data_IF_983800439946
#
_entry.id   IF_983800439946
#
_cell.length_a   1.000
_cell.length_b   1.000
_cell.length_c   1.000
_cell.angle_alpha   90.00
_cell.angle_beta   90.00
_cell.angle_gamma   90.00
#
_symmetry.space_group_name_H-M   'P 1'
#
loop_
_entity.id
_entity.type
_entity.pdbx_description
1 polymer ?
#
# COMPACT_ATOMS: atom_id res chain seq x y z
N UNK A 1 -2.56 6.63 31.13
CA UNK A 1 -2.03 7.77 29.60
C UNK A 1 -2.43 7.46 28.60
N UNK A 2 -2.87 8.58 27.53
CA UNK A 2 -2.98 7.82 26.21
C UNK A 2 -2.04 7.82 25.78
N UNK A 3 -1.88 6.52 24.80
CA UNK A 3 -0.63 5.98 23.90
C UNK A 3 -0.56 7.27 22.83
N UNK A 4 0.71 7.66 22.60
CA UNK A 4 1.25 8.42 21.44
C UNK A 4 1.50 7.46 20.47
N UNK A 5 0.27 7.35 19.34
CA UNK A 5 0.72 7.09 18.54
C UNK A 5 1.19 7.98 16.91
N UNK A 6 2.53 7.58 16.70
CA UNK A 6 2.91 8.80 15.21
C UNK A 6 2.80 7.60 14.14
N UNK A 7 1.76 8.68 12.93
CA UNK A 7 1.58 7.75 11.49
C UNK A 7 1.74 8.37 10.54
N UNK A 8 3.16 7.81 10.21
CA UNK A 8 3.73 8.67 8.40
C UNK A 8 2.31 8.21 7.11
N UNK A 9 2.15 9.00 6.36
CA UNK A 9 0.92 8.72 5.32
C UNK A 9 -0.45 8.61 5.69
N UNK A 10 -0.60 9.22 7.01
CA UNK A 10 -2.14 8.88 7.79
C UNK A 10 -2.95 9.98 6.91
N UNK A 11 -3.00 10.14 5.95
CA UNK A 11 -4.10 10.72 4.95
C UNK A 11 -4.26 9.88 4.06
N UNK A 12 -3.12 8.63 3.96
CA UNK A 12 -3.30 7.53 2.96
C UNK A 12 -4.44 6.63 2.84
N UNK A 13 -4.39 5.67 1.86
CA UNK A 13 -5.16 4.86 2.04
C UNK A 13 -5.45 3.82 3.53
N UNK A 14 -4.63 3.58 3.28
CA UNK A 14 -4.51 2.56 4.80
C UNK A 14 -4.80 3.84 6.20
N UNK A 15 -3.58 5.36 5.92
CA UNK A 15 -4.08 5.90 7.54
C UNK A 15 -5.60 6.48 7.78
N UNK A 16 -5.97 6.87 6.62
CA UNK A 16 -7.51 7.31 6.71
C UNK A 16 -8.52 6.26 7.42
N UNK A 17 -8.03 5.08 6.89
CA UNK A 17 -8.80 3.92 7.70
C UNK A 17 -8.50 4.03 9.04
N UNK A 18 -7.52 3.53 9.17
CA UNK A 18 -6.52 3.38 10.29
C UNK A 18 -7.23 4.52 12.18
N UNK A 19 -7.06 5.76 10.78
CA UNK A 19 -7.68 7.35 11.75
C UNK A 19 -8.69 6.85 12.45
N UNK A 20 -9.80 6.31 11.51
CA UNK A 20 -11.67 6.03 11.69
C UNK A 20 -11.20 4.50 12.84
N UNK A 21 -10.75 4.11 13.02
CA UNK A 21 -10.47 2.83 14.04
C UNK A 21 -9.95 3.41 15.01
N UNK A 22 -8.89 4.11 15.20
CA UNK A 22 -8.37 4.03 16.30
C UNK A 22 -9.20 5.66 17.35
N UNK A 23 -9.85 6.15 16.42
CA UNK A 23 -10.85 6.98 17.17
C UNK A 23 -12.06 6.54 17.82
N UNK A 24 -12.13 5.46 17.47
CA UNK A 24 -13.47 4.67 17.89
C UNK A 24 -12.82 3.92 19.98
N UNK A 25 -11.27 4.15 20.17
CA UNK A 25 -10.78 3.98 21.05
C UNK A 25 -10.18 5.24 21.81
N UNK A 26 -10.91 6.32 21.11
CA UNK A 26 -9.61 7.72 21.33
C UNK A 26 -9.30 8.29 22.99
N UNK A 27 -10.07 7.57 23.39
CA UNK A 27 -9.51 7.79 25.22
C UNK A 27 -7.89 6.94 25.40
N UNK A 28 -7.93 5.91 24.68
CA UNK A 28 -6.71 5.39 24.80
C UNK A 28 -5.72 5.75 23.54
N UNK A 29 -5.75 6.70 22.79
CA UNK A 29 -4.81 7.13 21.63
C UNK A 29 -4.87 8.33 21.36
N UNK A 30 -3.34 8.97 21.41
CA UNK A 30 -2.80 10.79 20.86
C UNK A 30 -2.64 10.23 19.99
N UNK A 31 -2.78 10.64 18.57
CA UNK A 31 -2.73 10.53 17.48
C UNK A 31 -1.88 11.67 16.79
N UNK A 32 -0.60 11.29 16.17
CA UNK A 32 -0.27 12.85 15.70
C UNK A 32 0.46 12.19 14.11
N UNK A 33 -0.05 12.60 12.80
CA UNK A 33 -0.29 12.46 11.36
C UNK A 33 1.33 12.90 11.04
N UNK A 34 1.97 12.43 10.15
CA UNK A 34 3.22 13.12 9.17
C UNK A 34 2.19 12.88 7.17
N UNK A 35 2.67 13.76 7.10
CA UNK A 35 2.01 13.46 5.84
C UNK A 35 2.26 15.07 4.58
N UNK A 36 2.99 14.95 3.57
CA UNK A 36 3.26 16.08 2.43
C UNK A 36 2.10 17.30 2.50
N UNK A 37 0.91 16.94 2.27
CA UNK A 37 -0.28 17.71 2.23
C UNK A 37 -1.37 17.34 3.44
N UNK A 38 -1.13 18.29 4.26
CA UNK A 38 -1.71 18.37 5.41
C UNK A 38 -3.94 18.13 4.76
N UNK A 39 -4.29 17.13 5.16
CA UNK A 39 -5.45 16.99 4.59
C UNK A 39 -6.56 18.33 5.32
N UNK A 40 -7.77 18.79 4.87
CA UNK A 40 -8.21 19.63 5.89
C UNK A 40 -9.15 18.89 6.70
N UNK A 41 -9.04 19.83 7.75
CA UNK A 41 -9.62 19.57 9.59
C UNK A 41 -11.09 18.64 9.68
N UNK A 42 -11.43 17.90 8.87
CA UNK A 42 -12.81 17.37 8.70
C UNK A 42 -12.62 15.89 9.36
N UNK A 43 -14.29 15.79 9.84
CA UNK A 43 -14.59 14.12 10.01
C UNK A 43 -13.15 13.94 11.26
N UNK A 44 -12.52 12.87 10.54
CA UNK A 44 -10.93 12.23 11.34
C UNK A 44 -10.05 12.68 11.49
N UNK A 45 -10.14 13.68 10.58
CA UNK A 45 -8.65 14.35 10.67
C UNK A 45 -8.49 15.62 11.57
N UNK A 46 -9.61 15.67 12.27
CA UNK A 46 -9.88 17.04 12.96
C UNK A 46 -9.16 16.77 14.60
N UNK A 47 -9.46 15.21 14.76
CA UNK A 47 -8.59 15.25 16.21
C UNK A 47 -7.30 14.68 15.89
N UNK A 48 -6.40 15.04 14.83
CA UNK A 48 -4.65 14.24 14.55
C UNK A 48 -4.23 15.64 14.76
N UNK A 49 -3.15 15.19 15.18
CA UNK A 49 -2.03 16.97 15.33
C UNK A 49 -1.06 16.58 14.12
N UNK A 50 -1.08 17.62 13.22
CA UNK A 50 -0.21 16.82 12.06
C UNK A 50 0.87 17.94 12.15
N UNK A 51 1.85 17.23 11.01
CA UNK A 51 2.99 17.44 10.85
C UNK A 51 3.15 17.26 9.02
N UNK A 52 3.92 18.53 8.38
CA UNK A 52 3.93 18.79 7.40
C UNK A 52 5.41 18.15 7.08
N UNK A 53 5.05 16.68 6.44
CA UNK A 53 6.92 16.16 6.24
C UNK A 53 7.41 15.17 4.78
N UNK A 54 7.51 15.30 4.14
CA UNK A 54 8.23 14.59 3.12
C UNK A 54 9.37 13.81 3.77
N UNK A 55 9.53 12.65 3.67
CA UNK A 55 10.15 11.73 3.97
C UNK A 55 11.76 11.86 2.62
N UNK A 56 11.24 12.03 1.41
CA UNK A 56 12.41 12.51 0.85
C UNK A 56 13.35 13.40 1.09
N UNK A 57 12.96 14.66 1.66
CA UNK A 57 13.54 16.05 1.80
C UNK A 57 14.62 15.67 2.20
N UNK A 58 15.94 16.33 2.36
CA UNK A 58 16.95 16.87 2.75
C UNK A 58 16.93 17.39 4.53
N UNK A 59 17.34 16.93 5.16
CA UNK A 59 17.17 16.87 6.70
C UNK A 59 15.78 16.49 7.62
N UNK A 60 15.28 15.61 6.92
CA UNK A 60 13.65 15.02 7.32
C UNK A 60 14.51 14.35 8.77
N UNK A 61 15.66 14.09 8.93
CA UNK A 61 15.89 12.88 10.20
C UNK A 61 15.59 14.77 11.16
N UNK A 62 15.95 15.07 11.60
CA UNK A 62 15.72 16.02 12.76
C UNK A 62 14.41 16.74 12.92
N UNK A 63 13.98 16.44 11.85
CA UNK A 63 12.33 16.95 11.92
C UNK A 63 11.48 15.49 12.86
N UNK A 64 11.96 14.58 12.00
CA UNK A 64 11.46 13.00 12.88
C UNK A 64 12.20 12.97 14.09
N UNK A 65 13.00 13.17 14.94
CA UNK A 65 13.39 13.10 16.36
C UNK A 65 13.10 14.03 16.80
N UNK A 66 12.77 15.10 16.42
CA UNK A 66 11.58 15.70 17.64
C UNK A 66 10.17 15.46 17.55
N UNK A 67 9.71 14.91 16.04
CA UNK A 67 8.29 14.67 16.08
C UNK A 67 8.18 13.44 17.15
N UNK A 68 9.19 12.44 17.10
CA UNK A 68 9.16 10.80 17.41
C UNK A 68 9.58 10.96 19.47
N UNK A 69 9.86 11.88 19.48
CA UNK A 69 10.13 12.11 21.35
C UNK A 69 8.75 11.65 22.19
N UNK A 70 8.70 10.64 22.90
CA UNK A 70 7.38 10.27 23.60
C UNK A 70 6.61 9.72 22.84
N UNK A 71 6.71 8.89 21.78
CA UNK A 71 5.73 7.95 21.37
C UNK A 71 5.66 6.52 22.09
N UNK A 72 4.82 5.96 22.20
CA UNK A 72 4.63 4.80 21.97
C UNK A 72 4.75 3.69 20.97
N UNK A 73 3.91 4.53 19.89
CA UNK A 73 5.01 3.29 18.82
C UNK A 73 4.52 3.99 17.25
N UNK A 74 5.03 3.85 16.23
CA UNK A 74 5.58 4.38 15.16
C UNK A 74 4.80 3.82 14.01
N UNK A 75 3.34 3.93 13.26
CA UNK A 75 3.38 3.51 12.03
C UNK A 75 3.59 3.80 11.06
N UNK A 76 4.93 3.30 10.21
CA UNK A 76 5.18 3.24 8.93
C UNK A 76 4.58 2.83 7.75
N UNK A 77 3.20 4.02 6.84
CA UNK A 77 2.30 3.75 6.25
C UNK A 77 2.84 4.74 4.78
N UNK A 78 3.65 5.85 4.94
CA UNK A 78 4.31 6.44 3.73
C UNK A 78 5.18 5.57 2.80
N UNK A 79 4.44 5.50 1.99
CA UNK A 79 5.28 4.81 0.01
C UNK A 79 5.09 5.63 -1.01
N UNK A 80 5.90 5.70 -1.56
CA UNK A 80 5.10 6.01 -2.92
C UNK A 80 4.94 4.54 -4.00
N UNK A 81 3.57 4.41 -4.09
CA UNK A 81 3.21 3.19 -4.33
C UNK A 81 2.73 3.04 -6.33
N UNK A 82 2.97 4.42 -6.48
CA UNK A 82 2.96 4.82 -8.53
C UNK A 82 4.01 4.17 -9.04
N UNK A 83 3.58 3.22 -10.23
CA UNK A 83 4.20 2.72 -11.23
C UNK A 83 4.88 4.18 -11.75
N UNK A 84 6.10 4.24 -11.95
CA UNK A 84 6.91 5.36 -12.13
C UNK A 84 8.06 5.06 -13.01
N UNK A 85 8.55 6.24 -14.35
CA UNK A 85 9.73 6.21 -14.45
C UNK A 85 11.13 6.68 -14.12
N UNK A 86 10.74 7.60 -12.83
CA UNK A 86 11.21 8.15 -12.26
C UNK A 86 11.60 7.27 -11.52
N UNK A 87 12.35 5.96 -11.15
CA UNK A 87 12.67 5.19 -10.46
C UNK A 87 13.79 5.58 -9.09
N UNK A 88 14.21 6.44 -9.69
CA UNK A 88 15.31 6.93 -7.91
C UNK A 88 14.30 7.59 -6.98
N UNK A 89 13.79 8.49 -7.02
CA UNK A 89 12.93 9.47 -6.37
C UNK A 89 12.45 8.20 -5.16
N UNK A 90 11.79 7.02 -6.56
CA UNK A 90 10.56 6.45 -5.70
C UNK A 90 11.85 5.62 -4.71
N UNK A 91 12.86 5.11 -5.16
CA UNK A 91 13.85 4.48 -4.19
C UNK A 91 14.43 4.85 -2.99
N UNK A 92 14.25 6.38 -3.64
CA UNK A 92 15.26 7.17 -1.85
C UNK A 92 14.05 7.42 -1.43
N UNK A 93 12.37 8.09 -1.29
CA UNK A 93 11.71 8.30 -0.50
C UNK A 93 11.40 6.93 0.07
N UNK A 94 11.35 5.76 -0.50
CA UNK A 94 11.15 4.10 -0.37
C UNK A 94 12.15 3.78 0.85
N UNK A 95 13.75 3.47 0.49
CA UNK A 95 14.55 2.96 1.37
C UNK A 95 15.38 4.08 2.19
N UNK A 96 15.44 5.51 1.83
CA UNK A 96 15.89 6.70 2.65
C UNK A 96 14.92 7.12 3.67
N UNK A 97 13.68 7.01 3.27
CA UNK A 97 12.96 7.71 3.81
C UNK A 97 12.49 6.49 5.13
N UNK A 98 12.21 5.16 4.66
CA UNK A 98 12.24 4.19 5.53
C UNK A 98 12.99 4.16 6.78
N UNK A 99 14.11 4.31 6.04
CA UNK A 99 15.63 4.48 7.10
C UNK A 99 15.77 5.58 8.10
N UNK A 100 15.28 6.41 7.41
CA UNK A 100 15.02 7.92 8.16
C UNK A 100 14.09 7.76 9.40
N UNK A 101 12.92 6.77 9.37
CA UNK A 101 12.06 6.77 10.03
C UNK A 101 13.04 5.75 11.04
N UNK A 102 13.07 4.54 10.60
CA UNK A 102 13.53 3.54 11.58
C UNK A 102 15.20 4.39 12.93
N UNK A 103 15.69 5.13 12.24
CA UNK A 103 16.62 6.06 13.04
C UNK A 103 16.46 6.63 13.90
N UNK A 104 14.96 7.46 13.27
CA UNK A 104 14.30 8.26 14.38
C UNK A 104 13.94 7.40 15.62
N UNK A 105 13.27 6.46 15.16
CA UNK A 105 12.27 5.49 16.51
C UNK A 105 13.77 4.70 17.18
N UNK A 106 14.42 4.35 16.93
CA UNK A 106 15.67 3.77 17.68
C UNK A 106 16.15 5.11 18.74
N UNK A 107 16.86 6.22 18.00
CA UNK A 107 16.92 7.48 18.92
C UNK A 107 16.40 7.76 20.03
N UNK A 108 14.89 8.03 19.57
CA UNK A 108 13.68 8.33 20.35
C UNK A 108 13.03 6.88 21.24
N UNK A 109 13.99 5.90 21.48
CA UNK A 109 13.62 4.95 22.32
C UNK A 109 11.86 4.50 22.00
N UNK A 110 11.58 4.35 20.93
CA UNK A 110 9.98 4.30 20.43
C UNK A 110 10.18 2.54 20.71
N UNK A 111 9.32 2.13 21.45
CA UNK A 111 9.75 0.72 21.85
C UNK A 111 8.82 0.05 20.46
N UNK A 112 8.24 0.23 19.92
CA UNK A 112 7.27 -0.63 18.75
C UNK A 112 7.20 0.54 17.20
N UNK A 113 7.48 -0.40 16.44
CA UNK A 113 7.39 0.42 15.22
C UNK A 113 6.50 -0.48 14.36
N UNK A 114 5.75 -0.50 13.68
CA UNK A 114 4.73 -1.26 12.70
C UNK A 114 4.65 -0.30 11.77
N UNK A 115 5.55 -1.41 10.60
CA UNK A 115 6.37 -1.37 9.20
C UNK A 115 4.96 -1.84 8.25
N UNK A 116 4.77 -1.28 7.35
CA UNK A 116 3.38 -1.35 6.37
C UNK A 116 4.52 -2.01 5.15
N UNK A 117 5.06 -3.41 4.96
CA UNK A 117 5.19 -3.81 4.01
C UNK A 117 4.44 -4.63 3.06
N UNK A 118 4.52 -6.09 2.13
CA UNK A 118 4.04 -6.06 1.61
C UNK A 118 4.37 -7.71 0.90
N UNK A 119 3.00 -8.40 0.31
CA UNK A 119 3.56 -9.80 -0.60
C UNK A 119 4.22 -9.28 -1.74
N UNK A 120 4.49 -8.07 -2.06
CA UNK A 120 5.57 -8.13 -3.10
C UNK A 120 7.05 -7.92 -2.53
N UNK A 121 7.40 -8.29 -1.33
CA UNK A 121 8.33 -8.61 -1.18
C UNK A 121 8.86 -10.23 -1.22
N UNK A 122 8.27 -10.61 -1.53
CA UNK A 122 8.75 -12.04 -1.23
C UNK A 122 9.19 -12.89 -2.60
N UNK A 123 9.80 -13.65 -2.65
CA UNK A 123 10.57 -14.15 -4.17
C UNK A 123 9.61 -15.44 -4.88
N UNK A 124 9.56 -15.33 -5.75
CA UNK A 124 9.03 -16.22 -6.65
C UNK A 124 9.48 -17.75 -6.77
N UNK A 125 8.38 -18.78 -6.84
CA UNK A 125 8.87 -19.93 -6.97
C UNK A 125 7.58 -20.73 -6.11
N UNK A 126 6.59 -20.45 -5.42
CA UNK A 126 5.30 -21.07 -5.71
C UNK A 126 4.02 -20.82 -5.90
N UNK A 127 4.41 -19.88 -6.83
CA UNK A 127 2.75 -19.15 -7.48
C UNK A 127 1.64 -20.11 -7.35
N UNK A 128 0.49 -19.67 -6.83
CA UNK A 128 -0.87 -20.11 -6.89
C UNK A 128 -1.18 -20.70 -5.75
N UNK A 129 0.06 -21.16 -4.71
CA UNK A 129 0.27 -22.08 -3.57
C UNK A 129 0.55 -21.03 -2.22
N UNK A 130 -0.36 -20.98 -0.88
CA UNK A 130 -0.09 -20.21 0.13
C UNK A 130 1.78 -20.28 0.71
N UNK A 131 2.61 -19.58 1.21
CA UNK A 131 3.18 -19.35 2.15
C UNK A 131 2.99 -18.57 3.43
N UNK A 132 3.99 -18.95 4.30
CA UNK A 132 4.04 -18.39 5.67
C UNK A 132 4.72 -17.30 5.68
N UNK A 133 5.37 -16.63 7.12
CA UNK A 133 6.14 -15.97 6.65
C UNK A 133 7.63 -15.75 7.14
N UNK A 134 8.07 -17.14 6.99
CA UNK A 134 9.24 -17.38 6.68
C UNK A 134 9.63 -17.95 5.27
N UNK A 135 9.08 -17.79 3.92
CA UNK A 135 9.43 -17.38 2.68
C UNK A 135 9.83 -16.55 2.67
N UNK A 136 10.89 -16.36 1.37
CA UNK A 136 11.85 -15.75 0.99
C UNK A 136 11.44 -14.54 0.75
N UNK A 137 12.04 -12.74 1.20
CA UNK A 137 11.69 -11.88 0.96
C UNK A 137 12.70 -10.87 -0.27
N UNK A 138 13.31 -12.38 -1.07
CA UNK A 138 14.25 -11.41 -2.40
C UNK A 138 13.88 -11.03 -3.47
N UNK A 139 12.29 -10.69 -3.15
CA UNK A 139 11.44 -10.17 -3.90
C UNK A 139 11.54 -10.39 -5.74
N UNK A 140 10.75 -9.69 -6.37
CA UNK A 140 10.85 -9.78 -7.91
C UNK A 140 11.45 -8.90 -8.57
N UNK A 141 12.89 -9.60 -9.35
CA UNK A 141 13.84 -8.97 -10.16
C UNK A 141 13.57 -7.62 -10.87
N UNK A 142 12.14 -8.05 -11.88
CA UNK A 142 11.63 -7.41 -12.98
C UNK A 142 11.07 -6.48 -12.44
N UNK A 143 10.19 -6.00 -10.69
CA UNK A 143 9.62 -4.92 -10.46
C UNK A 143 10.11 -4.30 -9.43
N UNK A 144 10.60 -2.68 -9.86
CA UNK A 144 10.78 -2.27 -9.27
C UNK A 144 10.31 -1.94 -7.43
N UNK A 145 8.91 -1.46 -7.34
CA UNK A 145 8.31 -2.04 -6.56
C UNK A 145 8.67 -2.97 -5.41
N UNK A 146 8.85 -3.87 -5.75
CA UNK A 146 9.32 -5.43 -5.25
C UNK A 146 10.75 -5.20 -4.80
N UNK A 147 11.80 -4.46 -5.74
CA UNK A 147 12.86 -4.26 -5.22
C UNK A 147 13.02 -3.48 -4.01
N UNK A 148 12.29 -2.29 -4.16
CA UNK A 148 12.26 -1.46 -3.16
C UNK A 148 11.54 -1.67 -1.78
N UNK A 149 10.72 -2.53 -1.75
CA UNK A 149 10.14 -3.56 -0.44
C UNK A 149 10.58 -4.15 0.03
N UNK A 150 11.89 -5.60 -0.61
CA UNK A 150 12.12 -6.44 -0.36
C UNK A 150 13.83 -5.52 0.05
N UNK A 151 14.65 -4.71 -0.42
CA UNK A 151 15.45 -4.14 0.42
C UNK A 151 15.29 -3.24 1.60
N UNK A 152 14.30 -2.61 1.89
CA UNK A 152 13.52 -2.44 3.49
C UNK A 152 13.31 -3.59 4.07
N UNK A 153 12.81 -4.50 3.70
CA UNK A 153 12.50 -5.80 4.62
C UNK A 153 14.07 -6.22 5.02
N UNK A 154 14.93 -6.46 4.11
CA UNK A 154 16.61 -6.87 4.63
C UNK A 154 17.11 -5.74 5.98
N UNK A 155 16.59 -4.50 5.34
CA UNK A 155 17.32 -3.36 6.15
C UNK A 155 16.49 -3.36 7.47
N UNK A 156 15.56 -3.94 7.79
CA UNK A 156 14.71 -4.04 8.98
C UNK A 156 15.19 -5.35 9.37
N UNK A 157 15.52 -6.25 8.75
CA UNK A 157 16.43 -7.78 9.43
C UNK A 157 18.08 -7.40 10.04
N UNK A 158 18.56 -6.73 9.07
CA UNK A 158 19.92 -6.02 9.59
C UNK A 158 19.81 -5.17 10.78
N UNK A 159 18.91 -4.49 11.13
CA UNK A 159 18.50 -3.88 12.55
C UNK A 159 18.43 -4.89 13.48
N UNK A 160 17.83 -5.17 13.52
CA UNK A 160 17.26 -6.55 14.43
C UNK A 160 18.22 -7.36 14.82
N UNK A 161 18.68 -7.53 13.96
CA UNK A 161 19.89 -7.97 14.39
C UNK A 161 21.01 -8.08 14.90
N UNK A 162 21.60 -6.51 14.77
CA UNK A 162 22.47 -5.24 15.60
C UNK A 162 21.92 -5.11 16.21
N UNK A 163 20.31 -4.87 16.69
CA UNK A 163 19.94 -4.14 17.78
C UNK A 163 18.34 -5.17 18.59
N UNK A 164 19.50 -6.12 19.69
CA UNK A 164 18.61 -7.28 19.88
C UNK A 164 17.58 -6.25 21.34
N UNK A 165 17.67 -5.73 21.55
CA UNK A 165 17.25 -4.29 22.89
C UNK A 165 16.35 -3.03 22.21
N UNK A 166 16.67 -2.93 20.48
CA UNK A 166 16.00 -2.08 19.80
C UNK A 166 14.37 -1.72 19.89
N UNK A 167 14.35 -1.23 18.70
CA UNK A 167 12.53 -0.87 18.52
C UNK A 167 12.47 -2.50 18.40
N UNK A 168 11.09 -2.72 18.86
CA UNK A 168 10.50 -3.75 18.28
C UNK A 168 9.48 -3.45 17.15
N UNK A 169 9.84 -4.47 16.18
CA UNK A 169 9.03 -4.43 14.27
C UNK A 169 8.62 -5.07 14.50
N UNK A 170 7.40 -4.85 13.79
CA UNK A 170 5.96 -5.56 13.22
C UNK A 170 6.24 -5.40 11.91
N UNK A 171 6.02 -6.00 11.23
CA UNK A 171 6.19 -6.09 9.75
C UNK A 171 4.75 -6.76 8.72
N UNK A 172 3.74 -5.99 9.04
CA UNK A 172 2.74 -6.58 8.16
C UNK A 172 2.60 -6.61 5.99
N UNK A 173 2.84 -7.99 5.91
CA UNK A 173 2.87 -8.18 4.58
C UNK A 173 1.71 -8.49 3.88
N UNK A 174 0.52 -7.49 3.53
CA UNK A 174 -0.94 -7.34 2.58
C UNK A 174 -0.70 -7.77 1.46
N UNK A 175 -1.51 -8.38 1.16
CA UNK A 175 -2.15 -8.72 -0.55
C UNK A 175 -2.19 -6.95 -0.60
N UNK A 176 -2.73 -7.76 -2.08
CA UNK A 176 -3.36 -6.10 -2.72
C UNK A 176 -4.56 -5.47 -2.07
N UNK A 177 -4.37 -4.08 -1.34
CA UNK A 177 -5.28 -3.86 -0.20
C UNK A 177 -5.98 -2.61 -1.12
N UNK A 178 -7.52 -3.11 -0.94
CA UNK A 178 -8.24 -2.04 -1.86
C UNK A 178 -9.69 -1.60 -0.71
N UNK A 179 -9.99 -0.54 -1.13
CA UNK A 179 -11.54 -0.25 -0.73
C UNK A 179 -12.25 0.77 -1.52
N UNK A 180 -13.12 0.94 -1.77
CA UNK A 180 -14.14 2.48 -2.09
C UNK A 180 -13.60 3.50 -2.02
N UNK A 181 -13.18 3.87 -1.01
CA UNK A 181 -12.76 5.23 -0.58
C UNK A 181 -11.36 5.94 -1.22
N UNK A 182 -10.65 4.54 -1.26
CA UNK A 182 -9.45 4.93 -2.00
C UNK A 182 -9.45 4.91 -3.65
N UNK A 183 -10.48 4.07 -4.21
CA UNK A 183 -10.67 4.41 -5.83
C UNK A 183 -10.41 5.44 -6.63
N UNK A 184 -10.86 6.53 -6.49
CA UNK A 184 -9.71 8.12 -7.21
C UNK A 184 -8.78 7.80 -6.90
N UNK A 185 -8.29 7.47 -5.49
CA UNK A 185 -6.25 7.50 -5.80
C UNK A 185 -5.64 6.16 -6.52
N UNK A 186 -6.26 5.26 -6.53
CA UNK A 186 -6.06 4.18 -7.05
C UNK A 186 -6.19 3.97 -8.49
N UNK A 187 -7.04 4.66 -9.25
CA UNK A 187 -7.43 4.75 -10.70
C UNK A 187 -6.11 5.51 -11.39
N UNK A 188 -5.40 6.36 -10.41
CA UNK A 188 -4.31 7.34 -10.88
C UNK A 188 -2.85 6.05 -10.94
N UNK A 189 -3.00 5.05 -10.39
CA UNK A 189 -2.20 4.40 -10.89
C UNK A 189 -2.42 3.16 -11.99
N UNK A 190 -3.33 2.57 -11.80
CA UNK A 190 -4.23 1.90 -13.08
C UNK A 190 -4.58 1.84 -13.93
N UNK A 191 -5.08 3.25 -14.14
CA UNK A 191 -5.44 3.94 -15.91
C UNK A 191 -5.11 5.06 -16.06
N UNK A 192 -4.94 5.11 -17.23
CA UNK A 192 -4.38 6.72 -17.78
C UNK A 192 -5.51 7.79 -17.47
N UNK A 193 -5.43 9.14 -17.57
CA UNK A 193 -6.11 9.91 -17.22
C UNK A 193 -7.44 10.26 -18.14
N UNK A 194 -7.45 10.46 -19.41
CA UNK A 194 -8.07 10.18 -20.38
C UNK A 194 -8.82 8.84 -20.82
N UNK A 195 -8.89 7.73 -19.88
CA UNK A 195 -10.22 6.62 -19.66
C UNK A 195 -10.84 7.44 -18.46
N UNK A 196 -12.11 7.31 -18.95
CA UNK A 196 -13.03 7.98 -17.65
C UNK A 196 -13.26 6.56 -17.29
N UNK A 197 -13.31 6.35 -15.87
CA UNK A 197 -14.19 4.96 -14.98
C UNK A 197 -15.10 4.21 -15.76
N UNK A 198 -16.14 5.06 -15.73
CA UNK A 198 -17.47 4.41 -16.31
C UNK A 198 -17.44 4.05 -17.42
N UNK A 199 -16.12 3.76 -18.31
CA UNK A 199 -16.05 2.36 -19.15
C UNK A 199 -15.60 1.29 -18.92
N UNK A 200 -15.35 1.14 -17.40
CA UNK A 200 -14.61 -0.39 -16.91
C UNK A 200 -16.61 -1.01 -17.53
N UNK A 201 -17.56 -0.15 -17.20
CA UNK A 201 -18.32 -1.02 -17.14
C UNK A 201 -19.08 -1.71 -18.52
N UNK A 202 -18.59 -1.00 -19.63
CA UNK A 202 -18.68 -1.00 -20.98
C UNK A 202 -17.51 -1.88 -21.30
N UNK A 203 -16.20 -2.58 -19.81
CA UNK A 203 -15.73 -3.54 -20.48
C UNK A 203 -16.13 -5.32 -21.01
N UNK A 204 -16.20 -5.13 -22.49
CA UNK A 204 -16.80 -6.36 -23.16
C UNK A 204 -15.91 -7.76 -22.64
N UNK A 205 -14.86 -7.69 -22.68
CA UNK A 205 -13.86 -8.60 -21.99
C UNK A 205 -12.91 -8.48 -21.97
N UNK A 206 -12.22 -9.26 -20.84
CA UNK A 206 -11.32 -9.61 -19.83
C UNK A 206 -10.06 -10.16 -20.55
N UNK A 207 -8.95 -9.35 -21.29
CA UNK A 207 -7.99 -10.42 -21.69
C UNK A 207 -6.68 -10.69 -21.29
N UNK A 208 -6.99 -11.87 -20.14
CA UNK A 208 -6.19 -12.07 -19.03
C UNK A 208 -5.67 -13.80 -18.75
N UNK A 209 -4.59 -13.74 -18.40
CA UNK A 209 -4.03 -15.59 -18.00
C UNK A 209 -5.54 -16.01 -17.28
N UNK A 210 -6.11 -17.27 -17.59
CA UNK A 210 -6.35 -18.22 -16.77
C UNK A 210 -5.60 -18.42 -15.21
N UNK A 211 -4.56 -18.60 -15.35
CA UNK A 211 -3.63 -18.83 -14.04
C UNK A 211 -3.53 -17.71 -13.22
N UNK A 212 -4.69 -16.57 -13.57
CA UNK A 212 -3.96 -15.37 -12.80
C UNK A 212 -4.60 -15.78 -11.33
N UNK A 213 -3.98 -15.37 -10.29
CA UNK A 213 -4.43 -15.65 -8.79
C UNK A 213 -3.74 -14.30 -7.89
N UNK A 214 -4.34 -13.63 -6.98
CA UNK A 214 -4.13 -12.31 -6.12
C UNK A 214 -4.47 -12.57 -4.92
N UNK A 215 -3.66 -12.40 -3.85
CA UNK A 215 -4.23 -12.10 -2.39
C UNK A 215 -4.36 -10.81 -2.35
N UNK A 216 -5.41 -10.67 -2.34
CA UNK A 216 -6.36 -9.66 -2.12
C UNK A 216 -6.86 -9.07 -0.47
N UNK A 217 -6.62 -7.78 0.36
CA UNK A 217 -7.10 -7.90 1.30
C UNK A 217 -8.23 -6.33 1.38
N UNK A 218 -9.16 -5.97 2.43
CA UNK A 218 -9.81 -5.17 2.59
C UNK A 218 -9.13 -4.20 3.03
N UNK A 219 -9.40 -2.60 3.25
CA UNK A 219 -8.54 -1.61 3.93
C UNK A 219 -8.89 -1.20 5.53
N UNK A 220 -10.10 -1.74 5.71
CA UNK A 220 -10.46 -2.25 7.25
C UNK A 220 -10.11 -3.01 7.97
N UNK A 221 -9.97 -4.29 7.12
CA UNK A 221 -9.26 -5.45 7.72
C UNK A 221 -7.42 -5.07 8.29
N UNK A 222 -7.37 -4.31 7.57
CA UNK A 222 -5.80 -4.14 7.21
C UNK A 222 -5.01 -3.23 8.47
N UNK A 223 -6.52 -2.19 8.76
CA UNK A 223 -6.32 -0.93 9.37
C UNK A 223 -6.43 -2.00 11.41
N UNK A 224 -7.57 -2.67 11.07
CA UNK A 224 -7.82 -3.63 12.10
C UNK A 224 -6.38 -4.28 12.68
N UNK A 225 -5.69 -4.92 11.76
CA UNK A 225 -4.71 -5.86 12.31
C UNK A 225 -3.67 -4.84 12.55
N UNK A 226 -3.42 -3.64 11.96
CA UNK A 226 -2.64 -2.46 12.54
C UNK A 226 -2.81 -2.14 14.01
N UNK A 227 -4.44 -1.64 14.48
CA UNK A 227 -4.85 -1.62 15.35
C UNK A 227 -4.85 -2.99 16.52
N UNK A 228 -4.91 -4.08 16.30
CA UNK A 228 -4.15 -5.13 16.84
C UNK A 228 -2.68 -5.28 17.34
N UNK A 229 -1.86 -5.05 16.51
CA UNK A 229 -0.03 -5.36 16.42
C UNK A 229 -0.03 -3.91 17.38
N UNK A 230 -0.92 -3.21 17.63
CA UNK A 230 0.13 -1.67 18.49
C UNK A 230 -0.62 -2.13 19.75
N UNK A 231 -1.63 -2.52 19.97
CA UNK A 231 -2.16 -3.31 21.24
C UNK A 231 -1.75 -4.05 21.68
N UNK A 232 -1.58 -5.34 20.84
CA UNK A 232 -0.49 -6.18 21.30
C UNK A 232 0.99 -6.52 21.55
N UNK A 233 1.88 -5.12 21.29
CA UNK A 233 2.99 -5.07 20.68
C UNK A 233 4.01 -6.00 19.97
N UNK A 234 2.71 -6.90 18.75
CA UNK A 234 3.28 -8.21 18.56
C UNK A 234 4.64 -8.15 17.57
N UNK A 235 5.57 -8.58 17.80
CA UNK A 235 6.39 -8.62 17.14
C UNK A 235 7.14 -9.48 15.83
N UNK A 236 8.03 -9.53 14.51
CA UNK A 236 7.72 -10.22 13.58
C UNK A 236 7.11 -9.80 12.52
N UNK A 237 7.09 -10.97 11.44
CA UNK A 237 6.22 -10.64 10.18
C UNK A 237 4.94 -11.08 10.40
N UNK A 238 3.88 -10.31 9.89
CA UNK A 238 2.33 -11.04 9.52
C UNK A 238 1.71 -10.80 8.20
N UNK A 239 1.26 -11.63 7.78
CA UNK A 239 0.91 -11.83 6.36
C UNK A 239 -0.75 -11.75 6.63
N UNK A 240 -1.34 -10.97 5.62
CA UNK A 240 -2.62 -10.25 5.97
C UNK A 240 -3.51 -10.43 4.43
N UNK A 241 -4.65 -11.41 4.48
CA UNK A 241 -5.30 -11.70 2.83
C UNK A 241 -6.96 -12.45 3.31
N UNK A 242 -7.82 -11.70 2.23
CA UNK A 242 -8.76 -11.96 2.31
C UNK A 242 -8.87 -13.62 2.07
N UNK A 243 -9.85 -14.41 1.95
CA UNK A 243 -10.09 -15.24 1.48
C UNK A 243 -11.24 -15.13 0.91
N UNK A 244 -11.66 -16.13 -0.33
CA UNK A 244 -10.36 -16.59 -1.53
C UNK A 244 -9.70 -15.66 -1.70
N UNK A 245 -8.68 -16.46 -2.33
CA UNK A 245 -8.14 -15.66 -3.57
C UNK A 245 -8.37 -14.88 -4.25
N UNK A 246 -8.14 -14.29 -5.35
CA UNK A 246 -8.87 -13.61 -6.36
C UNK A 246 -8.27 -14.19 -7.67
N UNK A 247 -8.98 -14.89 -8.50
CA UNK A 247 -9.04 -15.16 -9.68
C UNK A 247 -9.69 -14.41 -11.08
N UNK A 248 -9.20 -14.54 -11.90
CA UNK A 248 -9.33 -13.82 -13.20
C UNK A 248 -10.87 -13.68 -13.01
N UNK A 249 -11.81 -15.54 -13.20
CA UNK A 249 -12.84 -15.10 -13.25
C UNK A 249 -14.02 -14.26 -12.47
N UNK A 250 -13.29 -14.21 -11.18
CA UNK A 250 -14.28 -13.34 -10.39
C UNK A 250 -13.69 -11.71 -10.14
N UNK A 251 -12.70 -11.71 -11.37
CA UNK A 251 -12.64 -10.06 -11.63
C UNK A 251 -13.75 -10.25 -13.11
N UNK A 252 -13.65 -10.76 -13.41
CA UNK A 252 -14.10 -10.55 -14.96
C UNK A 252 -15.78 -10.74 -14.52
N UNK A 253 -16.30 -11.44 -13.57
CA UNK A 253 -17.63 -11.63 -12.84
C UNK A 253 -18.06 -10.04 -12.30
N UNK A 254 -17.15 -9.25 -11.57
CA UNK A 254 -17.14 -7.87 -11.27
C UNK A 254 -16.79 -7.13 -11.82
N UNK A 255 -16.80 -7.10 -12.64
CA UNK A 255 -16.19 -6.34 -13.86
C UNK A 255 -17.65 -6.18 -15.07
N UNK A 256 -18.61 -6.95 -14.74
CA UNK A 256 -19.65 -7.47 -15.77
C UNK A 256 -18.76 -7.90 -17.17
N UNK A 257 -17.55 -8.17 -17.47
CA UNK A 257 -16.73 -8.68 -18.44
C UNK A 257 -16.95 -9.70 -19.17
N UNK A 258 -16.46 -10.28 -19.87
CA UNK A 258 -16.62 -12.14 -20.51
C UNK A 258 -15.11 -11.94 -20.17
N UNK A 259 -14.41 -13.47 -19.93
CA UNK A 259 -12.76 -13.51 -19.42
C UNK A 259 -12.58 -14.19 -21.18
N UNK A 260 -11.48 -13.77 -21.40
CA UNK A 260 -10.61 -14.29 -22.41
C UNK A 260 -9.34 -14.92 -21.90
N UNK A 261 -8.94 -15.76 -22.26
CA UNK A 261 -7.71 -16.32 -22.13
C UNK A 261 -6.19 -15.82 -23.01
N UNK A 262 -6.16 -14.80 -22.55
CA UNK A 262 -4.90 -14.37 -22.96
C UNK A 262 -3.54 -14.94 -22.24
N UNK A 263 -2.43 -16.20 -22.72
CA UNK A 263 -1.08 -16.53 -21.97
C UNK A 263 -0.45 -15.14 -21.64
N UNK A 264 0.24 -15.38 -20.16
CA UNK A 264 1.12 -14.27 -20.12
C UNK A 264 2.13 -14.09 -20.51
N UNK A 265 2.42 -14.85 -21.26
CA UNK A 265 3.81 -15.36 -22.45
C UNK A 265 3.23 -13.56 -23.64
N UNK A 266 2.07 -13.54 -23.78
CA UNK A 266 1.65 -12.64 -24.70
C UNK A 266 1.28 -11.55 -24.41
N UNK A 267 0.78 -11.65 -22.87
CA UNK A 267 0.17 -10.60 -22.13
C UNK A 267 1.77 -9.58 -22.05
N UNK A 268 2.48 -10.05 -21.59
CA UNK A 268 4.75 -9.47 -21.06
C UNK A 268 4.98 -8.45 -22.12
N UNK A 269 4.77 -8.97 -23.56
CA UNK A 269 5.48 -7.94 -24.45
C UNK A 269 4.42 -6.92 -25.17
N UNK A 270 3.22 -7.50 -24.73
CA UNK A 270 2.05 -5.89 -24.99
C UNK A 270 1.74 -5.01 -24.00
N UNK A 271 2.03 -5.19 -22.37
CA UNK A 271 2.51 -4.52 -21.72
C UNK A 271 3.80 -3.66 -21.81
N UNK A 272 4.85 -3.93 -22.07
CA UNK A 272 6.29 -3.98 -22.30
C UNK A 272 6.10 -2.93 -23.33
N UNK A 273 5.49 -2.90 -24.52
CA UNK A 273 5.17 -2.32 -25.78
C UNK A 273 4.57 -0.76 -25.34
N UNK A 274 3.19 -1.47 -25.02
CA UNK A 274 2.43 -0.20 -24.34
C UNK A 274 3.23 0.70 -23.46
N UNK A 275 3.50 0.33 -22.26
CA UNK A 275 4.21 1.11 -21.56
C UNK A 275 5.34 2.04 -22.36
N UNK A 276 6.26 1.59 -23.30
CA UNK A 276 7.03 2.07 -24.07
C UNK A 276 6.49 3.10 -24.72
N UNK A 277 5.33 3.42 -25.55
CA UNK A 277 4.98 3.85 -26.34
C UNK A 277 3.94 4.72 -25.68
N UNK A 278 3.94 4.86 -23.63
CA UNK A 278 3.39 5.55 -23.10
C UNK A 278 1.76 5.75 -23.04
N UNK A 279 1.30 4.67 -23.92
CA UNK A 279 -0.30 4.27 -23.60
C UNK A 279 -0.96 4.07 -22.45
N UNK A 280 -0.27 3.09 -21.50
CA UNK A 280 -1.25 2.86 -20.52
C UNK A 280 0.41 2.78 -18.93
N UNK A 281 -0.21 3.32 -18.03
CA UNK A 281 0.98 3.32 -16.82
C UNK A 281 1.69 2.27 -16.00
N UNK A 282 0.94 1.43 -16.11
CA UNK A 282 1.29 -0.32 -15.76
C UNK A 282 2.78 -0.57 -16.40
N UNK A 283 3.97 -0.83 -15.63
CA UNK A 283 5.26 -1.33 -16.69
C UNK A 283 5.01 -2.64 -16.19
N UNK A 284 5.64 -3.73 -16.80
CA UNK A 284 6.05 -5.10 -17.16
C UNK A 284 6.44 -5.89 -15.57
N UNK A 285 6.94 -5.09 -14.77
CA UNK A 285 7.41 -5.17 -13.73
C UNK A 285 6.31 -5.38 -12.67
N UNK A 286 5.23 -5.06 -12.50
CA UNK A 286 3.70 -5.01 -12.16
C UNK A 286 3.31 -6.30 -12.40
N UNK A 287 3.53 -6.32 -13.80
CA UNK A 287 2.41 -7.68 -14.31
C UNK A 287 3.25 -9.04 -14.14
N UNK A 288 4.83 -8.91 -13.87
CA UNK A 288 5.50 -9.88 -13.38
C UNK A 288 4.93 -10.56 -11.93
N UNK A 289 5.32 -9.23 -11.30
CA UNK A 289 4.67 -9.69 -9.77
C UNK A 289 3.39 -10.28 -9.65
N UNK A 290 2.74 -9.64 -10.29
CA UNK A 290 1.27 -10.49 -10.29
C UNK A 290 1.17 -12.18 -10.68
N UNK A 291 2.12 -12.55 -11.43
CA UNK A 291 2.04 -14.17 -11.85
C UNK A 291 3.41 -14.58 -11.16
N UNK A 292 4.32 -13.99 -10.46
CA UNK A 292 5.47 -14.40 -9.72
C UNK A 292 5.51 -14.45 -8.21
N UNK A 293 4.35 -13.85 -7.06
CA UNK A 293 4.44 -13.95 -5.66
C UNK A 293 3.35 -14.88 -5.45
N UNK A 294 3.77 -15.25 -4.41
CA UNK A 294 3.06 -16.44 -4.37
C UNK A 294 1.45 -15.87 -3.40
N UNK A 295 0.75 -17.03 -3.05
CA UNK A 295 -0.63 -16.70 -2.19
C UNK A 295 -0.40 -16.82 -0.61
N UNK A 296 -0.95 -15.86 0.20
CA UNK A 296 -0.31 -15.70 1.91
C UNK A 296 -1.05 -16.76 2.66
N UNK A 297 -0.53 -17.01 3.25
CA UNK A 297 -0.96 -18.28 4.56
C UNK A 297 -1.04 -17.06 5.40
N UNK A 298 -2.11 -16.68 6.43
CA UNK A 298 -2.66 -16.05 7.33
C UNK A 298 -2.93 -16.21 8.62
N UNK A 299 -2.30 -17.53 8.90
CA UNK A 299 -2.54 -18.54 10.17
C UNK A 299 -1.55 -18.11 11.81
N UNK A 300 -0.56 -16.85 11.25
CA UNK A 300 0.01 -16.94 11.92
C UNK A 300 -0.73 -15.22 12.68
N UNK A 301 -1.23 -14.08 11.84
CA UNK A 301 -2.45 -13.05 12.22
C UNK A 301 -2.95 -13.98 13.18
N UNK A 302 -3.85 -14.67 12.44
CA UNK A 302 -4.77 -15.22 13.55
C UNK A 302 -4.11 -15.70 15.03
N UNK A 303 -3.34 -16.37 15.35
CA UNK A 303 -3.21 -16.81 15.96
C UNK A 303 -2.42 -16.13 16.90
N UNK A 304 -1.62 -14.82 16.80
CA UNK A 304 -0.64 -13.93 17.34
C UNK A 304 -1.61 -12.48 17.69
N UNK A 305 -2.49 -12.37 16.66
CA UNK A 305 -2.95 -11.15 16.61
C UNK A 305 -4.45 -11.19 17.16
N UNK A 306 -5.25 -12.29 17.04
CA UNK A 306 -6.39 -12.88 16.93
C UNK A 306 -7.37 -11.75 15.99
N UNK A 307 -6.88 -12.08 14.63
CA UNK A 307 -6.85 -11.22 13.57
C UNK A 307 -7.17 -12.23 12.31
N UNK A 308 -8.59 -12.06 12.07
CA UNK A 308 -9.20 -12.29 10.76
C UNK A 308 -10.08 -11.32 9.81
N UNK A 309 -9.97 -11.46 8.46
CA UNK A 309 -10.73 -10.70 7.13
C UNK A 309 -11.97 -10.97 7.69
N UNK A 310 -12.53 -9.36 7.79
CA UNK A 310 -14.41 -9.54 7.65
C UNK A 310 -14.63 -9.11 6.38
N UNK A 311 -13.98 -9.01 5.27
CA UNK A 311 -14.32 -8.98 4.05
C UNK A 311 -14.29 -10.13 3.45
N UNK A 312 -14.65 -10.77 2.42
CA UNK A 312 -14.27 -11.54 1.44
C UNK A 312 -14.02 -10.79 0.42
N UNK A 313 -12.80 -11.64 -0.17
CA UNK A 313 -11.88 -10.70 -1.36
C UNK A 313 -12.41 -10.21 -2.82
N UNK A 314 -13.43 -11.21 -2.96
CA UNK A 314 -13.98 -10.88 -3.81
C UNK A 314 -14.94 -10.13 -3.81
N UNK A 315 -16.13 -9.51 -2.49
CA UNK A 315 -16.38 -8.61 -2.27
C UNK A 315 -15.66 -7.26 -2.38
N UNK A 316 -14.32 -7.59 -1.43
CA UNK A 316 -13.53 -5.72 -1.27
C UNK A 316 -13.19 -5.65 -2.55
N UNK A 317 -13.16 -6.69 -3.83
CA UNK A 317 -12.83 -6.40 -5.19
C UNK A 317 -14.16 -5.70 -5.51
N UNK A 318 -15.28 -6.30 -5.44
CA UNK A 318 -16.22 -5.57 -5.87
C UNK A 318 -16.79 -4.06 -5.25
N UNK A 319 -16.40 -4.00 -3.85
CA UNK A 319 -15.96 -2.67 -3.34
C UNK A 319 -15.24 -1.36 -3.67
N UNK A 320 -14.05 -1.63 -4.19
CA UNK A 320 -13.17 -0.86 -5.12
C UNK A 320 -13.60 -0.53 -6.37
N UNK A 321 -14.39 -1.75 -7.66
CA UNK A 321 -15.27 -1.57 -8.67
C UNK A 321 -16.08 -0.30 -8.54
N UNK A 322 -17.00 -0.64 -7.77
CA UNK A 322 -17.93 0.29 -7.15
C UNK A 322 -17.52 1.94 -7.28
N UNK A 323 -16.57 1.81 -6.17
CA UNK A 323 -15.91 3.12 -6.25
C UNK A 323 -15.24 3.33 -7.06
N UNK A 324 -14.80 2.72 -8.21
CA UNK A 324 -13.98 3.35 -9.29
C UNK A 324 -15.11 4.12 -10.43
N UNK A 325 -16.29 3.25 -10.35
CA UNK A 325 -17.51 3.09 -11.31
C UNK A 325 -18.01 4.57 -11.12
N UNK A 326 -18.20 5.13 -9.31
CA UNK A 326 -19.00 6.20 -8.90
C UNK A 326 -17.63 7.48 -8.63
N UNK A 327 -16.86 7.17 -9.30
CA UNK A 327 -15.74 8.41 -8.54
C UNK A 327 -15.51 8.31 -6.94
N UNK A 328 -15.59 7.86 -6.23
CA UNK A 328 -15.46 7.95 -5.04
C UNK A 328 -13.89 8.48 -4.56
N UNK A 329 -14.05 8.77 -3.09
CA UNK A 329 -12.63 9.22 -2.77
C UNK A 329 -13.21 9.93 -1.44
N UNK A 330 -12.12 10.60 -0.49
CA UNK A 330 -12.14 11.41 0.77
C UNK A 330 -12.20 13.02 0.51
N UNK A 331 -12.15 13.40 1.25
CA UNK A 331 -11.44 14.88 1.63
C UNK A 331 -10.01 14.54 1.77
N UNK A 332 -9.41 13.69 1.78
CA UNK A 332 -8.08 13.62 1.67
C UNK A 332 -7.13 14.17 0.24
N UNK A 333 -6.07 15.03 0.50
CA UNK A 333 -5.40 15.26 -0.78
C UNK A 333 -5.08 14.30 -1.86
N UNK A 334 -4.34 13.55 -1.11
CA UNK A 334 -4.04 11.89 -1.57
C UNK A 334 -5.25 10.98 -2.36
N UNK A 335 -6.35 11.11 -1.65
CA UNK A 335 -7.42 10.10 -2.32
C UNK A 335 -8.48 11.14 -3.15
N UNK A 336 -9.15 11.93 -3.13
CA UNK A 336 -9.77 13.17 -3.88
C UNK A 336 -10.06 12.87 -5.05
N UNK A 337 -11.22 12.54 -5.13
CA UNK A 337 -11.57 12.71 -6.82
C UNK A 337 -11.20 13.85 -7.61
N UNK A 338 -10.72 13.34 -8.82
CA UNK A 338 -10.28 14.62 -9.85
C UNK A 338 -11.25 14.67 -11.23
N UNK A 339 -11.70 16.27 -11.65
CA UNK A 339 -12.28 16.01 -12.84
C UNK A 339 -11.96 15.75 -13.89
N UNK A 340 -11.82 15.29 -14.93
CA UNK A 340 -11.61 14.73 -16.29
C UNK A 340 -10.58 15.88 -16.40
N UNK A 341 -11.20 17.06 -16.80
CA UNK A 341 -11.01 18.38 -17.15
C UNK A 341 -9.48 18.50 -16.57
N UNK A 342 -9.44 18.47 -15.07
CA UNK A 342 -8.63 19.04 -14.21
C UNK A 342 -7.38 17.82 -13.93
N UNK A 343 -7.79 16.48 -14.45
CA UNK A 343 -6.64 14.96 -14.64
C UNK A 343 -5.74 15.59 -16.36
N UNK A 344 -6.56 15.86 -17.12
CA UNK A 344 -5.88 16.25 -18.56
C UNK A 344 -5.15 17.19 -18.19
N UNK A 345 -6.16 18.44 -17.79
CA UNK A 345 -4.72 19.93 -17.64
C UNK A 345 -3.40 19.65 -16.75
N UNK A 346 -3.51 18.42 -15.69
CA UNK A 346 -2.04 18.48 -14.73
C UNK A 346 -1.39 17.39 -15.79
N UNK A 347 -1.83 16.31 -16.35
CA UNK A 347 -1.00 15.71 -16.94
C UNK A 347 -0.30 16.47 -18.19
N UNK A 348 -1.11 17.42 -18.83
CA UNK A 348 -0.29 18.19 -20.12
C UNK A 348 0.67 19.36 -19.08
N UNK A 349 0.14 19.37 -18.31
CA UNK A 349 0.98 20.39 -17.76
C UNK A 349 2.26 20.00 -16.84
N UNK A 350 2.24 19.63 -16.06
CA UNK A 350 3.21 18.80 -14.91
C UNK A 350 3.75 17.46 -15.42
N UNK A 351 3.39 16.84 -16.69
CA UNK A 351 3.50 15.48 -17.20
C UNK A 351 2.31 14.17 -16.83
N UNK A 352 2.02 13.11 -17.12
CA UNK A 352 1.40 12.01 -16.72
C UNK A 352 2.26 11.52 -15.44
N UNK A 353 1.48 10.88 -14.06
CA UNK A 353 2.12 10.20 -13.15
C UNK A 353 3.13 9.50 -13.19
N UNK A 354 3.53 8.83 -14.39
CA UNK A 354 4.52 8.11 -14.63
C UNK A 354 5.64 8.50 -14.51
N UNK A 355 5.96 9.99 -15.49
CA UNK A 355 6.77 10.48 -15.81
C UNK A 355 7.13 12.05 -15.17
N UNK A 356 6.47 12.29 -13.88
CA UNK A 356 6.29 13.71 -13.02
C UNK A 356 7.52 13.75 -12.56
N UNK A 357 8.15 15.30 -12.28
CA UNK A 357 9.14 15.15 -11.83
C UNK A 357 8.84 15.43 -9.95
N UNK A 358 9.09 14.47 -9.09
CA UNK A 358 8.88 14.60 -7.42
C UNK A 358 9.69 15.14 -7.16
N UNK A 359 9.40 16.81 -6.72
CA UNK A 359 10.14 17.26 -5.95
C UNK A 359 11.61 16.77 -5.42
#
# INVERSE_FOLDING_TARGET
MSARIIITGASGNVGTVLLRRLAEESADYEVVGLTRREPSPTDVYRSVTWHQVDLGSPGVETLLDNVFRGADCVVHLAWGFQPTRNTRYLFDVAINGSAAVLRAAHRANVPHLVHMSSVGTYAPGRYGRKVDETWSTAGVRSSTYSRAKSAVEAMLDEYERRNPSGVGITRLRPGLIVQRDAAAGLRRYVLPAYINTHWLRWLLVLPLDRSLAISLVHTDDVADAIARAIKSRAVGPFNLAGEPPVRRDDIAQVLGARSVHVPSAVLRPLVQTSWRLRLQPIDRGWLDLAFSVPLLDTARARRVLDWSPRWDAVEALADLVDGLVHGTGTPSPVLRPRSFLRAISRDVSEGPITSRHVP
#
